data_IF_162508191502
#
_entry.id   IF_162508191502
#
_cell.length_a   1.000
_cell.length_b   1.000
_cell.length_c   1.000
_cell.angle_alpha   90.00
_cell.angle_beta   90.00
_cell.angle_gamma   90.00
#
_symmetry.space_group_name_H-M   'P 1'
#
loop_
_entity.id
_entity.type
_entity.pdbx_description
1 polymer ?
#
# COMPACT_ATOMS: atom_id res chain seq x y z
N UNK A 1 4.47 -5.61 -16.28
CA UNK A 1 6.27 -5.13 -16.31
C UNK A 1 6.71 -5.51 -14.97
N UNK A 2 6.56 -4.64 -14.39
CA UNK A 2 7.62 -4.65 -12.60
C UNK A 2 7.20 -5.94 -11.95
N UNK A 3 5.87 -6.29 -11.77
CA UNK A 3 5.14 -7.11 -10.32
C UNK A 3 6.10 -8.34 -10.80
N UNK A 4 5.95 -8.90 -12.84
CA UNK A 4 6.25 -10.25 -13.22
C UNK A 4 7.75 -10.64 -12.47
N UNK A 5 8.58 -9.28 -13.10
CA UNK A 5 10.09 -9.37 -12.70
C UNK A 5 10.57 -9.44 -10.99
N UNK A 6 9.48 -8.99 -10.28
CA UNK A 6 9.47 -9.21 -8.35
C UNK A 6 9.53 -11.02 -8.23
N UNK A 7 7.87 -11.14 -8.85
CA UNK A 7 7.34 -12.63 -8.71
C UNK A 7 8.60 -13.68 -9.06
N UNK A 8 9.80 -13.35 -10.54
CA UNK A 8 10.75 -14.17 -10.93
C UNK A 8 11.70 -14.08 -10.24
N UNK A 9 11.93 -13.08 -9.77
CA UNK A 9 13.50 -12.88 -8.40
C UNK A 9 12.77 -13.36 -7.54
N UNK A 10 11.57 -14.45 -6.88
CA UNK A 10 11.12 -14.85 -5.97
C UNK A 10 10.54 -13.76 -4.95
N UNK A 11 10.03 -12.78 -5.33
CA UNK A 11 8.94 -12.09 -3.98
C UNK A 11 8.20 -12.36 -4.56
N UNK A 12 6.89 -12.07 -3.30
CA UNK A 12 5.58 -12.11 -3.45
C UNK A 12 5.50 -10.49 -3.63
N UNK A 13 4.29 -10.43 -4.61
CA UNK A 13 3.95 -9.42 -5.19
C UNK A 13 2.44 -8.95 -4.71
N UNK A 14 1.87 -8.25 -3.87
CA UNK A 14 0.25 -7.96 -3.69
C UNK A 14 0.25 -6.49 -4.36
N UNK A 15 -1.20 -7.01 -5.38
CA UNK A 15 -1.41 -5.21 -5.55
C UNK A 15 -2.95 -5.59 -5.16
N UNK A 16 -3.60 -4.38 -4.47
CA UNK A 16 -4.89 -4.25 -3.91
C UNK A 16 -5.47 -2.95 -4.33
N UNK A 17 -6.78 -3.08 -4.80
CA UNK A 17 -7.35 -2.12 -4.88
C UNK A 17 -7.94 -1.61 -3.18
N UNK A 18 -7.68 -1.30 -2.55
CA UNK A 18 -8.26 -0.60 -1.28
C UNK A 18 -9.58 0.22 -1.35
N UNK A 19 -10.36 0.53 0.01
CA UNK A 19 -11.75 1.62 -0.36
C UNK A 19 -10.54 2.89 -0.72
N UNK A 20 -11.45 3.98 -1.41
CA UNK A 20 -11.09 4.70 -2.49
C UNK A 20 -10.69 4.56 -3.67
N UNK A 21 -10.46 2.95 -4.36
CA UNK A 21 -10.72 2.42 -5.43
C UNK A 21 -11.23 3.01 -6.45
N UNK A 22 -11.38 3.03 -7.79
CA UNK A 22 -12.53 3.10 -8.74
C UNK A 22 -13.58 1.74 -9.07
N UNK A 23 -14.25 2.07 -9.78
CA UNK A 23 -15.59 1.08 -10.69
C UNK A 23 -16.43 -0.12 -9.12
N UNK A 24 -16.27 0.73 -8.10
CA UNK A 24 -16.97 0.32 -7.24
C UNK A 24 -18.23 1.18 -5.94
N UNK A 25 -18.25 2.01 -7.28
CA UNK A 25 -19.86 3.06 -6.66
C UNK A 25 -18.99 3.64 -5.85
N UNK A 26 -19.70 4.94 -5.96
CA UNK A 26 -19.24 5.97 -4.83
C UNK A 26 -19.27 5.90 -3.55
N UNK A 27 -20.16 5.41 -3.26
CA UNK A 27 -20.06 4.89 -1.67
C UNK A 27 -18.26 4.12 -1.03
N UNK A 28 -18.39 3.53 -2.25
CA UNK A 28 -16.57 2.87 -1.92
C UNK A 28 -15.69 3.42 -2.34
N UNK A 29 -15.96 4.65 -3.59
CA UNK A 29 -14.75 5.57 -3.65
C UNK A 29 -14.69 6.51 -2.77
N UNK A 30 -15.22 7.39 -2.32
CA UNK A 30 -15.43 8.53 -1.70
C UNK A 30 -15.54 8.12 -0.09
N UNK A 31 -14.87 6.96 0.23
CA UNK A 31 -15.01 6.07 1.54
C UNK A 31 -13.65 7.08 1.91
N UNK A 32 -12.71 7.45 1.71
CA UNK A 32 -11.46 8.40 1.99
C UNK A 32 -11.83 9.89 2.04
N UNK A 33 -12.85 10.32 1.75
CA UNK A 33 -13.34 11.98 1.82
C UNK A 33 -12.67 12.49 2.90
N UNK A 34 -12.20 13.71 2.31
CA UNK A 34 -11.48 14.34 3.91
C UNK A 34 -10.53 13.56 4.81
N UNK A 35 -10.22 11.95 4.26
CA UNK A 35 -8.95 11.12 5.22
C UNK A 35 -8.67 10.65 4.37
N UNK A 36 -7.42 10.89 3.24
CA UNK A 36 -6.94 10.54 2.90
C UNK A 36 -5.36 10.12 2.84
N UNK A 37 -4.59 8.95 2.83
CA UNK A 37 -3.77 8.46 3.24
C UNK A 37 -3.40 7.25 4.51
N UNK A 38 -5.24 7.65 5.09
CA UNK A 38 -5.14 6.78 6.47
C UNK A 38 -6.02 5.82 6.63
N UNK A 39 -6.99 5.55 5.75
CA UNK A 39 -7.82 4.08 6.11
C UNK A 39 -7.27 2.95 4.31
N UNK A 40 -6.84 3.59 3.49
CA UNK A 40 -6.41 2.94 2.74
C UNK A 40 -5.04 2.46 3.26
N UNK A 41 -4.35 2.64 4.35
CA UNK A 41 -3.29 2.17 4.59
C UNK A 41 -3.93 0.97 5.35
N UNK A 42 -4.50 0.90 6.52
CA UNK A 42 -5.46 -0.10 6.89
C UNK A 42 -5.54 -1.48 6.18
N UNK A 43 -6.35 -0.83 5.10
CA UNK A 43 -6.65 -2.15 3.66
C UNK A 43 -5.62 -2.78 3.05
N UNK A 44 -4.29 -1.95 2.82
CA UNK A 44 -2.83 -2.45 2.48
C UNK A 44 -2.59 -3.29 3.82
N UNK A 45 -2.33 -3.29 4.89
CA UNK A 45 -1.83 -4.18 6.04
C UNK A 45 -2.61 -5.28 6.18
N UNK A 46 -3.84 -5.21 6.50
CA UNK A 46 -5.00 -6.27 6.16
C UNK A 46 -4.74 -7.16 5.40
N UNK A 47 -4.50 -6.79 3.65
CA UNK A 47 -3.83 -7.52 2.59
C UNK A 47 -2.69 -8.45 2.78
N UNK A 48 -1.59 -7.41 3.40
CA UNK A 48 -0.07 -7.99 3.85
C UNK A 48 -0.58 -9.52 4.96
N UNK A 49 -0.95 -9.21 6.17
CA UNK A 49 -1.34 -9.65 7.09
C UNK A 49 -2.06 -10.73 6.80
N UNK A 50 -2.84 -11.17 5.91
CA UNK A 50 -3.76 -11.43 5.24
C UNK A 50 -2.50 -12.74 4.82
N UNK A 51 -1.58 -12.87 3.88
CA UNK A 51 -0.77 -13.58 3.23
C UNK A 51 0.31 -13.94 4.32
N UNK A 52 0.56 -12.96 5.33
CA UNK A 52 1.71 -13.78 6.23
C UNK A 52 0.37 -14.75 7.22
N UNK A 53 -0.54 -14.85 7.57
CA UNK A 53 -1.05 -15.77 7.93
C UNK A 53 -1.83 -17.00 7.46
N UNK A 54 -1.59 -16.92 5.85
CA UNK A 54 -1.91 -17.94 4.88
C UNK A 54 -0.72 -18.56 4.76
N UNK A 55 0.35 -18.18 5.46
CA UNK A 55 2.31 -18.47 5.61
C UNK A 55 2.61 -18.10 3.73
N UNK A 56 2.23 -17.39 3.32
CA UNK A 56 2.63 -17.20 1.73
C UNK A 56 3.24 -16.07 1.91
N UNK A 57 3.55 -14.64 2.92
CA UNK A 57 4.66 -14.00 3.23
C UNK A 57 5.32 -13.98 4.65
N UNK A 58 6.19 -13.53 4.36
CA UNK A 58 7.62 -13.60 5.57
C UNK A 58 7.16 -12.00 6.16
N UNK A 59 6.81 -12.05 7.65
CA UNK A 59 6.47 -10.90 8.49
C UNK A 59 7.38 -10.03 8.25
N UNK A 60 8.99 -10.65 8.63
CA UNK A 60 9.85 -9.69 8.81
C UNK A 60 10.54 -8.96 7.62
N UNK A 61 10.00 -9.08 6.40
CA UNK A 61 10.22 -9.14 4.99
C UNK A 61 9.58 -8.35 4.36
N UNK A 62 8.73 -7.12 4.29
CA UNK A 62 7.75 -6.80 4.00
C UNK A 62 8.02 -5.57 3.37
N UNK A 63 8.13 -5.10 2.26
CA UNK A 63 8.55 -3.54 1.90
C UNK A 63 7.24 -3.40 0.99
N UNK A 64 7.16 -1.53 0.65
CA UNK A 64 6.34 -1.22 -0.03
C UNK A 64 6.67 -0.12 -1.27
N UNK A 65 6.22 -0.30 -2.53
CA UNK A 65 6.84 0.63 -3.20
C UNK A 65 5.23 1.43 -4.24
N UNK A 66 5.69 2.77 -4.40
CA UNK A 66 4.50 3.18 -5.66
C UNK A 66 5.09 4.66 -5.73
N UNK A 67 4.22 4.92 -6.84
CA UNK A 67 4.67 6.02 -7.31
C UNK A 67 2.98 7.29 -7.33
N UNK A 68 3.68 8.63 -7.21
CA UNK A 68 2.46 9.28 -7.09
C UNK A 68 1.59 9.34 -6.14
N UNK A 69 0.41 9.23 -5.88
CA UNK A 69 -0.38 8.61 -4.67
C UNK A 69 0.06 7.44 -3.86
N UNK A 70 0.33 6.46 -4.97
CA UNK A 70 0.91 5.72 -4.29
C UNK A 70 2.50 5.52 -3.24
N UNK A 71 3.00 6.84 -4.26
CA UNK A 71 4.12 7.25 -2.86
C UNK A 71 4.15 7.58 -2.07
N UNK A 72 3.19 8.52 -1.84
CA UNK A 72 2.30 9.34 -0.50
C UNK A 72 1.97 8.19 0.24
N UNK A 73 1.15 7.42 -0.03
CA UNK A 73 0.62 5.54 1.19
C UNK A 73 2.05 5.42 1.30
N UNK A 74 3.27 4.97 0.64
CA UNK A 74 4.31 4.40 0.56
C UNK A 74 5.45 4.94 1.97
N UNK A 75 5.12 5.99 1.61
CA UNK A 75 5.65 7.30 2.80
C UNK A 75 4.80 6.99 4.30
N UNK A 76 4.04 6.85 3.88
CA UNK A 76 2.63 7.03 4.96
C UNK A 76 2.83 5.85 5.93
N UNK A 77 3.03 4.57 4.58
CA UNK A 77 3.07 3.50 5.75
C UNK A 77 4.17 2.79 6.40
N UNK A 78 5.32 3.57 5.68
CA UNK A 78 7.08 3.79 6.76
C UNK A 78 6.50 4.90 8.03
N UNK A 79 5.63 5.97 7.90
CA UNK A 79 5.21 6.41 9.38
C UNK A 79 4.37 5.97 10.16
N UNK A 80 3.43 5.41 9.56
CA UNK A 80 2.31 4.84 10.86
C UNK A 80 2.29 3.52 10.94
N UNK A 81 3.10 2.64 10.21
CA UNK A 81 2.94 0.80 10.35
C UNK A 81 4.67 0.37 9.98
N UNK A 82 5.16 1.31 10.66
CA UNK A 82 6.36 0.76 10.68
C UNK A 82 7.10 -0.35 11.08
N UNK A 83 6.49 -1.31 12.15
CA UNK A 83 6.78 -2.67 12.62
C UNK A 83 6.46 -3.47 11.45
N UNK A 84 5.13 -3.46 10.61
CA UNK A 84 5.20 -4.03 9.12
C UNK A 84 6.63 -4.26 8.19
N UNK A 85 6.16 -2.95 7.64
CA UNK A 85 6.98 -2.60 6.46
C UNK A 85 8.10 -1.99 6.74
N UNK A 86 9.47 -2.65 6.23
CA UNK A 86 10.69 -2.42 6.38
C UNK A 86 11.42 -1.50 5.23
N UNK A 87 10.88 -1.49 4.24
CA UNK A 87 11.52 -0.75 3.52
C UNK A 87 10.25 0.12 2.53
N UNK A 88 10.11 1.09 2.01
CA UNK A 88 9.16 1.60 1.43
C UNK A 88 10.45 2.46 0.17
N UNK A 89 9.86 2.41 -1.28
CA UNK A 89 10.42 3.07 -2.08
C UNK A 89 9.08 4.03 -2.74
N UNK A 90 9.71 5.48 -2.56
CA UNK A 90 8.34 5.96 -2.73
C UNK A 90 8.51 7.35 -3.91
N UNK A 91 8.00 7.25 -4.84
CA UNK A 91 8.02 7.91 -6.41
C UNK A 91 7.15 8.98 -6.23
N UNK A 92 7.32 10.15 -6.47
CA UNK A 92 6.69 11.50 -6.81
C UNK A 92 5.34 11.55 -5.97
N UNK A 93 6.07 11.55 -4.79
CA UNK A 93 4.80 11.65 -3.56
C UNK A 93 3.74 13.09 -3.89
N UNK A 94 2.84 13.24 -2.99
CA UNK A 94 2.32 14.54 -2.31
C UNK A 94 2.79 14.06 -1.38
N UNK A 95 3.26 15.30 -0.85
CA UNK A 95 3.90 15.41 0.65
C UNK A 95 3.45 16.17 1.49
N UNK A 96 2.67 17.26 0.68
CA UNK A 96 2.11 18.23 1.47
C UNK A 96 0.41 18.60 0.50
N UNK A 97 -0.34 19.02 1.00
CA UNK A 97 -1.95 19.14 0.33
C UNK A 97 -2.42 20.35 0.74
N UNK A 98 -1.50 21.60 1.27
CA UNK A 98 -2.56 23.20 0.99
C UNK A 98 -1.27 24.07 0.07
N UNK A 99 -0.93 23.57 -0.81
CA UNK A 99 -0.13 24.42 -1.64
C UNK A 99 -0.03 25.37 -1.51
#
# INVERSE_FOLDING_TARGET
>A
MRCQCLAESGYVVLCLDNRGSANRGVAFESFIKHDMGHLELDDQLDGVLHLIKQGIADEIRVGIYGWSYGGSMSAMALVRTNNIFKLGIVGAPVTHWDG
#
